data_IF_381762940094
#
_entry.id   IF_381762940094
#
_cell.length_a   1.000
_cell.length_b   1.000
_cell.length_c   1.000
_cell.angle_alpha   90.00
_cell.angle_beta   90.00
_cell.angle_gamma   90.00
#
_symmetry.space_group_name_H-M   'P 1'
#
loop_
_entity.id
_entity.type
_entity.pdbx_description
1 polymer ?
#
# COMPACT_ATOMS: atom_id res chain seq x y z
N UNK A 1 5.40 -9.61 15.99
CA UNK A 1 4.62 -8.03 16.22
C UNK A 1 5.84 -7.29 14.96
N UNK A 2 5.20 -6.53 14.80
CA UNK A 2 6.58 -5.65 13.88
C UNK A 2 6.34 -4.06 14.10
N UNK A 3 6.79 -3.88 15.58
CA UNK A 3 6.25 -2.46 16.23
C UNK A 3 7.19 -1.03 15.52
N UNK A 4 8.25 -1.30 14.31
CA UNK A 4 8.88 -0.57 13.87
C UNK A 4 7.80 -0.12 12.55
N UNK A 5 6.79 -0.61 12.35
CA UNK A 5 5.81 -0.37 11.38
C UNK A 5 4.63 0.52 12.03
N UNK A 6 4.57 0.95 13.27
CA UNK A 6 3.32 1.48 13.55
C UNK A 6 3.18 2.94 13.33
N UNK A 7 4.14 3.43 13.00
CA UNK A 7 3.90 5.19 12.36
C UNK A 7 3.23 4.96 11.24
N UNK A 8 3.66 3.66 10.01
CA UNK A 8 3.12 4.23 8.89
C UNK A 8 1.70 3.14 8.84
N UNK A 9 1.66 2.06 9.84
CA UNK A 9 0.13 1.80 9.68
C UNK A 9 -0.46 2.37 10.12
N UNK A 10 -0.26 3.27 11.23
CA UNK A 10 -1.40 4.17 12.32
C UNK A 10 -1.67 5.31 11.15
N UNK A 11 -0.46 5.87 10.71
CA UNK A 11 -0.95 7.17 9.38
C UNK A 11 -1.39 6.49 8.45
N UNK A 12 -0.23 6.34 7.07
CA UNK A 12 -0.71 6.66 6.12
C UNK A 12 -1.45 5.50 5.10
N UNK A 13 -1.51 4.17 6.46
CA UNK A 13 -2.69 3.40 5.72
C UNK A 13 -3.68 2.95 6.64
N UNK A 14 -3.68 3.75 7.43
CA UNK A 14 -5.01 4.16 8.52
C UNK A 14 -6.10 4.85 7.65
N UNK A 15 -5.55 6.38 7.26
CA UNK A 15 -6.64 7.19 7.01
C UNK A 15 -6.82 7.38 5.63
N UNK A 16 -7.42 7.58 4.89
CA UNK A 16 -7.89 8.21 3.04
C UNK A 16 -6.94 9.86 3.01
N UNK A 17 -5.92 9.94 1.98
CA UNK A 17 -5.62 11.14 1.67
C UNK A 17 -6.39 11.50 0.63
N UNK A 18 -6.40 13.06 0.83
CA UNK A 18 -7.21 13.99 -0.50
C UNK A 18 -5.99 15.21 -0.89
N UNK A 19 -5.39 14.76 -2.10
CA UNK A 19 -4.36 16.04 -2.67
C UNK A 19 -4.62 16.97 -3.22
N UNK A 20 -4.35 18.02 -2.13
CA UNK A 20 -4.24 19.62 -2.95
C UNK A 20 -3.54 19.73 -4.34
N UNK A 21 -3.81 19.86 -5.44
CA UNK A 21 -3.54 20.17 -6.50
C UNK A 21 -3.10 21.58 -7.14
N UNK A 22 -3.48 22.51 -6.45
CA UNK A 22 -3.82 23.85 -6.14
C UNK A 22 -1.85 24.44 -6.42
N UNK A 23 -1.17 24.31 -5.64
CA UNK A 23 0.27 24.20 -6.01
C UNK A 23 1.09 23.71 -7.47
N UNK A 24 0.77 22.92 -7.68
CA UNK A 24 1.03 21.82 -9.25
C UNK A 24 0.79 23.08 -10.19
N UNK A 25 -1.08 23.05 -10.31
CA UNK A 25 -1.86 23.87 -11.13
C UNK A 25 -1.43 25.47 -10.93
N UNK A 26 -0.73 26.09 -10.60
CA UNK A 26 -0.20 27.22 -10.33
C UNK A 26 1.02 27.56 -10.88
N UNK A 27 2.15 26.83 -10.81
CA UNK A 27 3.35 27.00 -10.98
C UNK A 27 3.08 26.30 -12.30
N UNK A 28 2.86 25.17 -12.97
CA UNK A 28 2.70 24.11 -14.18
C UNK A 28 1.12 24.89 -14.59
N UNK A 29 0.95 25.41 -15.02
CA UNK A 29 -0.91 25.89 -15.58
C UNK A 29 -1.20 25.16 -16.87
N UNK A 30 -0.51 24.27 -17.42
CA UNK A 30 -0.53 23.04 -18.43
C UNK A 30 -0.40 21.78 -17.80
N UNK A 31 -0.16 21.90 -16.84
CA UNK A 31 -0.72 20.22 -16.38
C UNK A 31 -1.74 19.77 -16.11
N UNK A 32 -2.35 18.94 -16.81
CA UNK A 32 -3.50 18.14 -16.46
C UNK A 32 -3.50 16.24 -16.36
N UNK A 33 -4.23 16.04 -15.56
CA UNK A 33 -4.19 14.42 -15.28
C UNK A 33 -5.06 13.72 -16.40
N UNK A 34 -4.68 13.73 -17.70
CA UNK A 34 -5.80 13.27 -18.49
C UNK A 34 -6.01 11.90 -18.69
N UNK A 35 -5.11 10.68 -17.73
CA UNK A 35 -5.29 9.28 -17.59
C UNK A 35 -6.26 9.26 -16.63
N UNK A 36 -7.22 8.66 -16.45
CA UNK A 36 -8.02 8.06 -15.67
C UNK A 36 -7.46 6.82 -14.99
N UNK A 37 -7.66 7.09 -13.48
CA UNK A 37 -6.95 6.15 -12.71
C UNK A 37 -6.85 4.68 -13.07
N UNK A 38 -7.98 3.96 -13.22
CA UNK A 38 -8.31 2.74 -14.23
C UNK A 38 -7.32 2.31 -15.25
N UNK A 39 -7.41 3.23 -15.98
CA UNK A 39 -6.43 3.02 -16.88
C UNK A 39 -5.15 3.51 -16.72
N UNK A 40 -4.65 4.09 -15.79
CA UNK A 40 -3.37 4.12 -15.40
C UNK A 40 -2.88 2.67 -14.46
N UNK A 41 -3.77 2.43 -13.70
CA UNK A 41 -3.67 1.10 -13.06
C UNK A 41 -3.29 0.06 -14.16
N UNK A 42 -3.77 -0.26 -15.07
CA UNK A 42 -4.08 -1.32 -15.88
C UNK A 42 -2.80 -1.48 -16.67
N UNK A 43 -2.35 -0.40 -17.23
CA UNK A 43 -0.68 -0.41 -17.52
C UNK A 43 0.26 -0.43 -16.51
N UNK A 44 -0.02 0.20 -15.47
CA UNK A 44 1.45 -0.63 -14.40
C UNK A 44 1.06 -1.98 -14.23
N UNK A 45 -0.66 -2.53 -13.92
CA UNK A 45 -0.34 -4.18 -13.86
C UNK A 45 0.38 -4.93 -15.02
N UNK A 46 0.22 -4.47 -16.23
CA UNK A 46 0.58 -4.99 -17.74
C UNK A 46 1.97 -4.98 -17.68
N UNK A 47 2.49 -3.55 -17.60
CA UNK A 47 4.26 -3.48 -17.28
C UNK A 47 4.80 -4.19 -16.33
N UNK A 48 4.17 -4.22 -14.95
CA UNK A 48 4.87 -5.13 -13.94
C UNK A 48 4.79 -6.67 -14.00
N UNK A 49 3.48 -7.15 -15.26
CA UNK A 49 3.45 -8.81 -15.26
C UNK A 49 4.30 -8.71 -16.37
N UNK A 50 4.91 -8.41 -17.33
CA UNK A 50 5.51 -8.27 -18.80
C UNK A 50 7.18 -8.94 -18.13
N UNK A 51 7.67 -8.60 -17.15
CA UNK A 51 8.75 -9.32 -16.61
C UNK A 51 8.59 -9.74 -15.21
N UNK A 52 9.13 -11.19 -15.46
CA UNK A 52 9.03 -11.99 -13.86
C UNK A 52 10.56 -11.33 -12.99
N UNK A 53 11.15 -11.18 -13.44
CA UNK A 53 12.45 -10.05 -12.42
C UNK A 53 12.06 -9.03 -11.60
N UNK A 54 11.21 -8.20 -12.13
CA UNK A 54 10.66 -7.44 -11.21
C UNK A 54 9.35 -8.42 -10.20
N UNK A 55 8.60 -9.33 -10.23
CA UNK A 55 8.15 -9.63 -9.20
C UNK A 55 8.89 -10.55 -8.07
N UNK A 56 10.06 -9.84 -7.63
CA UNK A 56 10.54 -10.09 -6.56
C UNK A 56 10.30 -10.65 -5.52
N UNK A 57 10.57 -11.61 -4.35
CA UNK A 57 9.85 -11.74 -3.31
C UNK A 57 10.65 -11.82 -2.45
N UNK A 58 10.78 -11.30 -0.89
CA UNK A 58 11.50 -11.14 -0.26
C UNK A 58 10.96 -11.94 1.24
N UNK A 59 11.89 -13.43 1.44
CA UNK A 59 11.15 -14.14 2.13
C UNK A 59 11.06 -13.86 3.86
N UNK A 60 11.93 -12.45 3.81
CA UNK A 60 12.03 -11.97 5.29
C UNK A 60 10.87 -11.28 5.48
N UNK A 61 10.15 -10.71 4.81
CA UNK A 61 8.49 -10.03 4.58
C UNK A 61 7.86 -11.34 5.02
N UNK A 62 7.15 -11.91 4.09
CA UNK A 62 6.47 -13.48 4.43
C UNK A 62 6.86 -13.94 5.77
N UNK A 63 7.89 -14.02 6.02
CA UNK A 63 8.03 -14.83 7.93
C UNK A 63 7.44 -13.54 8.46
N UNK A 64 7.73 -12.34 8.45
CA UNK A 64 7.35 -11.50 9.49
C UNK A 64 5.60 -11.31 9.32
N UNK A 65 5.14 -11.47 8.13
CA UNK A 65 3.92 -11.58 8.07
C UNK A 65 2.94 -12.80 8.76
N UNK A 66 3.73 -13.75 8.68
CA UNK A 66 2.74 -15.30 9.17
C UNK A 66 3.33 -14.98 10.96
N UNK A 67 3.81 -14.42 11.20
CA UNK A 67 4.68 -14.08 12.92
C UNK A 67 3.44 -13.20 13.19
N UNK A 68 2.94 -12.38 12.55
CA UNK A 68 1.70 -11.30 12.74
C UNK A 68 0.44 -12.25 12.83
N UNK A 69 0.19 -12.77 11.99
CA UNK A 69 -0.78 -13.44 11.51
C UNK A 69 -1.32 -14.89 12.73
N UNK A 70 0.21 -15.49 12.93
CA UNK A 70 -0.18 -16.20 14.23
C UNK A 70 -0.22 -15.94 15.47
N UNK A 71 0.17 -14.81 15.69
CA UNK A 71 0.00 -13.83 17.00
C UNK A 71 -1.24 -13.09 17.15
N UNK A 72 -2.07 -12.44 16.44
CA UNK A 72 -3.45 -12.67 15.67
C UNK A 72 -4.54 -13.47 15.74
N UNK A 73 -4.06 -14.83 15.61
CA UNK A 73 -4.62 -15.69 15.33
C UNK A 73 -4.56 -16.64 16.81
N UNK A 74 -2.98 -16.84 17.30
CA UNK A 74 -3.01 -17.14 19.03
C UNK A 74 -3.96 -16.42 19.84
N UNK A 75 -4.22 -15.77 19.84
CA UNK A 75 -4.61 -14.59 20.67
C UNK A 75 -6.63 -14.49 20.60
N UNK A 76 -6.65 -15.34 19.21
CA UNK A 76 -8.30 -15.58 19.24
C UNK A 76 -9.22 -16.57 19.92
N UNK A 77 -8.59 -17.34 20.53
CA UNK A 77 -9.65 -18.54 21.32
C UNK A 77 -9.15 -17.69 22.93
N UNK A 78 -9.32 -16.05 22.92
CA UNK A 78 -10.11 -15.67 24.05
C UNK A 78 -11.27 -14.86 23.61
N UNK A 79 -12.29 -14.88 23.91
CA UNK A 79 -13.40 -14.24 22.91
C UNK A 79 -13.57 -12.47 22.95
N UNK A 80 -14.04 -12.22 21.83
CA UNK A 80 -14.24 -11.21 21.56
C UNK A 80 -13.26 -9.80 20.32
N UNK A 81 -13.05 -9.44 19.28
CA UNK A 81 -13.38 -8.10 19.09
C UNK A 81 -14.37 -7.74 18.41
N UNK A 82 -15.24 -7.36 18.15
CA UNK A 82 -16.61 -6.92 17.26
C UNK A 82 -15.73 -5.32 17.20
#
# INVERSE_FOLDING_TARGET
AAPQLSGSLLGDKTWSAVFDNTKIKTFVPGYQATIPFREGIRRTLAWFEEDKQRQRIDESVNAEMDRILEQYLGDGQDGRRK
#
